data_IF_001358609518
#
_entry.id   IF_001358609518
#
_cell.length_a   1.000
_cell.length_b   1.000
_cell.length_c   1.000
_cell.angle_alpha   90.00
_cell.angle_beta   90.00
_cell.angle_gamma   90.00
#
_symmetry.space_group_name_H-M   'P 1'
#
loop_
_entity.id
_entity.type
_entity.pdbx_description
1 polymer ?
#
# COMPACT_ATOMS: atom_id res chain seq x y z
N UNK A 1 0.65 -7.77 12.26
CA UNK A 1 0.08 -9.25 11.82
C UNK A 1 0.10 -9.41 10.50
N UNK A 2 -0.15 -10.25 9.73
CA UNK A 2 -0.70 -10.79 7.96
C UNK A 2 -0.86 -12.19 7.97
N UNK A 3 -2.08 -12.77 7.57
CA UNK A 3 -1.92 -14.00 7.09
C UNK A 3 -1.28 -14.24 5.96
N UNK A 4 -1.30 -15.53 5.71
CA UNK A 4 -0.19 -15.76 4.23
C UNK A 4 -1.07 -16.79 3.71
N UNK A 5 -2.03 -17.65 4.52
CA UNK A 5 -3.03 -18.46 4.25
C UNK A 5 -3.53 -19.13 5.81
N UNK A 6 -4.16 -20.31 5.63
CA UNK A 6 -4.91 -20.57 6.66
C UNK A 6 -3.59 -21.69 7.65
N UNK A 7 -2.72 -21.76 7.29
CA UNK A 7 -1.34 -22.58 7.64
C UNK A 7 -0.31 -21.45 8.22
N UNK A 8 -0.34 -19.86 7.68
CA UNK A 8 1.56 -19.40 7.89
C UNK A 8 0.92 -17.85 8.10
N UNK A 9 1.03 -17.30 9.10
CA UNK A 9 1.03 -15.77 9.31
C UNK A 9 2.22 -15.20 9.29
N UNK A 10 2.50 -14.10 8.64
CA UNK A 10 3.51 -12.83 8.91
C UNK A 10 3.73 -12.51 10.79
N UNK A 11 4.72 -11.61 11.08
CA UNK A 11 4.53 -10.42 12.47
C UNK A 11 5.89 -10.29 11.47
N UNK A 12 5.49 -8.43 12.07
CA UNK A 12 6.80 -7.69 11.81
C UNK A 12 7.09 -7.25 13.34
N UNK A 13 8.22 -6.63 13.50
CA UNK A 13 8.46 -6.63 14.73
C UNK A 13 9.91 -5.90 14.97
N UNK A 14 10.36 -6.08 16.05
CA UNK A 14 12.06 -5.42 16.49
C UNK A 14 12.92 -6.25 17.24
N UNK A 15 13.79 -7.34 17.31
CA UNK A 15 14.28 -8.03 17.63
C UNK A 15 15.96 -7.48 18.21
N UNK A 16 16.13 -7.46 19.67
CA UNK A 16 17.75 -7.03 19.67
C UNK A 16 17.99 -5.85 18.59
N UNK A 17 16.95 -4.57 18.47
CA UNK A 17 17.56 -3.62 18.01
C UNK A 17 17.89 -4.37 16.10
N UNK A 18 17.60 -5.37 15.10
CA UNK A 18 16.61 -5.07 14.14
C UNK A 18 15.72 -5.26 14.02
N UNK A 19 15.11 -4.79 12.83
CA UNK A 19 14.02 -4.82 12.35
C UNK A 19 13.95 -6.53 11.65
N UNK A 20 12.93 -7.74 11.87
CA UNK A 20 12.53 -8.70 11.73
C UNK A 20 11.02 -8.90 10.97
N UNK A 21 10.84 -9.63 9.68
CA UNK A 21 10.00 -10.29 9.37
C UNK A 21 10.09 -11.86 9.61
N UNK A 22 9.19 -12.02 10.36
CA UNK A 22 9.19 -13.26 10.84
C UNK A 22 7.25 -14.31 9.99
N UNK A 23 7.60 -15.58 9.90
CA UNK A 23 6.71 -16.25 9.50
C UNK A 23 6.55 -17.45 11.03
N UNK A 24 5.38 -17.19 10.81
CA UNK A 24 4.87 -18.18 12.13
C UNK A 24 4.26 -19.61 11.31
N UNK A 25 3.71 -20.17 11.64
CA UNK A 25 3.12 -21.53 11.10
C UNK A 25 2.38 -22.04 12.68
N UNK A 26 0.83 -21.68 11.91
CA UNK A 26 -0.49 -21.79 13.17
C UNK A 26 -1.62 -22.70 12.71
N UNK A 27 -0.66 -23.81 11.70
CA UNK A 27 -1.34 -25.10 11.57
C UNK A 27 -2.23 -25.71 12.45
N UNK A 28 -1.79 -25.62 13.86
CA UNK A 28 -2.13 -25.76 15.13
C UNK A 28 -2.05 -24.43 16.43
N UNK A 29 -3.09 -24.27 16.13
CA UNK A 29 -3.22 -22.96 17.20
C UNK A 29 -2.51 -23.19 18.70
N UNK A 30 -2.74 -24.25 18.87
CA UNK A 30 -2.15 -24.60 20.31
C UNK A 30 -0.23 -24.47 20.75
N UNK A 31 0.56 -24.11 19.38
CA UNK A 31 1.54 -24.90 18.76
C UNK A 31 2.25 -23.97 18.46
N UNK A 32 1.79 -22.72 17.83
CA UNK A 32 2.19 -21.89 16.79
C UNK A 32 4.14 -21.74 17.31
N UNK A 33 4.70 -21.94 15.84
CA UNK A 33 6.18 -22.01 15.86
C UNK A 33 6.35 -21.00 14.70
N UNK A 34 7.59 -20.01 14.74
CA UNK A 34 8.56 -19.45 14.21
C UNK A 34 9.15 -20.18 13.20
N UNK A 35 8.61 -20.15 11.37
CA UNK A 35 9.83 -21.16 10.73
C UNK A 35 10.34 -20.42 10.12
N UNK A 36 10.49 -19.22 9.80
CA UNK A 36 11.76 -18.71 9.43
C UNK A 36 11.88 -16.52 9.65
N UNK A 37 12.88 -16.14 9.46
CA UNK A 37 12.74 -14.58 10.20
C UNK A 37 14.41 -14.01 9.03
N UNK A 38 13.24 -13.08 8.68
CA UNK A 38 14.07 -11.73 7.43
C UNK A 38 14.41 -10.64 7.92
N UNK A 39 14.94 -10.69 8.06
CA UNK A 39 15.93 -8.88 8.52
C UNK A 39 15.49 -7.99 7.20
N UNK A 40 14.94 -7.08 7.55
CA UNK A 40 14.70 -5.72 7.50
C UNK A 40 15.36 -4.89 7.07
N UNK A 41 15.15 -3.73 6.22
CA UNK A 41 16.77 -3.22 6.17
C UNK A 41 16.52 -2.29 7.67
N UNK A 42 18.02 -2.20 8.40
CA UNK A 42 18.72 -1.73 9.27
C UNK A 42 18.07 -0.02 9.64
N UNK A 43 17.65 0.48 8.83
CA UNK A 43 16.58 2.22 8.39
C UNK A 43 15.80 1.85 9.39
N UNK A 44 15.39 0.45 9.68
CA UNK A 44 13.94 0.50 10.21
C UNK A 44 14.19 0.12 11.98
N UNK A 45 15.36 0.09 12.13
CA UNK A 45 15.29 -0.46 13.57
C UNK A 45 14.62 0.19 14.97
N UNK A 46 13.95 1.51 14.49
CA UNK A 46 13.61 2.57 15.42
C UNK A 46 12.12 2.82 14.86
N UNK A 47 11.82 2.14 13.93
CA UNK A 47 10.12 2.19 13.62
C UNK A 47 8.84 1.30 13.52
N UNK A 48 7.92 2.25 13.95
CA UNK A 48 7.18 1.03 13.58
C UNK A 48 6.15 0.53 12.00
N UNK A 49 6.81 -0.79 12.30
CA UNK A 49 6.50 -1.43 10.88
C UNK A 49 4.98 -2.21 11.02
N UNK A 50 3.99 -1.70 10.00
CA UNK A 50 2.37 -2.19 9.86
C UNK A 50 2.76 -3.04 8.65
N UNK A 51 1.54 -4.00 8.02
CA UNK A 51 1.27 -4.54 6.98
C UNK A 51 0.04 -3.92 6.36
N UNK A 52 0.39 -3.35 5.10
CA UNK A 52 -0.92 -2.96 4.13
C UNK A 52 -1.62 -4.35 4.03
N UNK A 53 -2.78 -4.81 4.01
CA UNK A 53 -3.55 -6.05 3.30
C UNK A 53 -3.79 -5.95 2.12
N UNK A 54 -3.61 -6.61 1.06
CA UNK A 54 -4.18 -6.90 -0.20
C UNK A 54 -5.45 -7.10 -0.12
N UNK A 55 -6.32 -6.59 -0.26
CA UNK A 55 -7.80 -6.76 -0.58
C UNK A 55 -8.37 -7.55 -1.84
N UNK A 56 -7.44 -7.75 -2.56
CA UNK A 56 -7.91 -9.02 -3.98
C UNK A 56 -8.37 -10.18 -3.31
N UNK A 57 -9.23 -10.90 -3.96
CA UNK A 57 -9.28 -12.40 -3.47
C UNK A 57 -8.06 -13.25 -3.49
N UNK A 58 -7.40 -14.27 -2.95
CA UNK A 58 -7.05 -15.26 -2.94
C UNK A 58 -7.17 -16.11 -3.71
N UNK A 59 -6.29 -17.23 -4.36
CA UNK A 59 -6.70 -17.95 -5.38
C UNK A 59 -7.62 -19.09 -4.84
N UNK A 60 -8.32 -19.30 -3.90
CA UNK A 60 -8.82 -20.27 -2.89
C UNK A 60 -10.46 -19.54 -2.89
N UNK A 61 -10.80 -18.63 -2.99
CA UNK A 61 -11.93 -18.06 -3.01
C UNK A 61 -12.75 -17.86 -4.18
N UNK A 62 -13.75 -18.52 -4.63
CA UNK A 62 -14.48 -18.78 -5.93
C UNK A 62 -14.96 -17.26 -6.61
N UNK A 63 -14.29 -16.71 -7.62
CA UNK A 63 -14.83 -15.77 -8.46
C UNK A 63 -16.08 -15.97 -8.97
N UNK A 64 -16.80 -14.60 -8.48
CA UNK A 64 -17.97 -14.85 -8.91
C UNK A 64 -18.02 -14.43 -10.37
N UNK A 65 -19.35 -15.09 -11.51
CA UNK A 65 -18.57 -14.88 -13.12
C UNK A 65 -18.88 -13.31 -13.17
N UNK A 66 -19.79 -12.70 -12.60
CA UNK A 66 -19.74 -11.05 -13.05
C UNK A 66 -18.80 -9.93 -12.23
N UNK A 67 -17.55 -10.78 -11.64
CA UNK A 67 -16.34 -10.06 -11.56
C UNK A 67 -15.88 -8.75 -12.67
N UNK A 68 -15.82 -7.45 -12.78
CA UNK A 68 -15.49 -6.64 -14.20
C UNK A 68 -13.93 -6.84 -14.66
N UNK A 69 -13.32 -7.30 -13.96
CA UNK A 69 -11.61 -7.35 -13.69
C UNK A 69 -11.13 -8.74 -13.10
N UNK A 70 -10.14 -9.93 -13.98
CA UNK A 70 -9.98 -10.63 -13.58
C UNK A 70 -8.95 -10.68 -12.35
N UNK A 71 -9.23 -11.27 -11.62
CA UNK A 71 -8.34 -11.71 -10.06
C UNK A 71 -7.00 -12.43 -10.74
N UNK A 72 -5.60 -11.39 -10.45
CA UNK A 72 -4.44 -12.13 -11.13
C UNK A 72 -3.62 -12.66 -9.08
N UNK A 73 -4.49 -13.51 -8.54
CA UNK A 73 -3.94 -13.87 -7.32
C UNK A 73 -2.39 -14.48 -7.18
N UNK A 74 -1.44 -14.67 -8.25
CA UNK A 74 -0.42 -15.39 -8.49
C UNK A 74 0.40 -14.12 -8.64
N UNK A 75 0.31 -12.69 -8.81
CA UNK A 75 0.83 -11.84 -8.93
C UNK A 75 1.02 -10.42 -7.60
N UNK A 76 0.21 -11.39 -6.95
CA UNK A 76 -0.05 -10.42 -5.45
C UNK A 76 1.04 -9.69 -5.38
N UNK A 77 1.28 -8.39 -4.29
CA UNK A 77 2.12 -7.88 -4.09
C UNK A 77 1.57 -7.74 -2.39
N UNK A 78 2.59 -8.27 -1.48
CA UNK A 78 2.93 -7.57 -0.34
C UNK A 78 3.32 -6.26 0.05
N UNK A 79 2.92 -5.68 1.01
CA UNK A 79 3.56 -4.02 0.96
C UNK A 79 3.56 -4.00 2.68
N UNK A 80 4.61 -3.54 3.07
CA UNK A 80 5.01 -3.21 4.46
C UNK A 80 5.43 -1.57 4.43
N UNK A 81 4.89 -1.02 5.78
CA UNK A 81 4.81 0.09 5.71
C UNK A 81 6.28 -0.09 7.47
N UNK A 82 6.68 1.35 6.79
CA UNK A 82 7.70 1.42 8.26
C UNK A 82 7.67 2.87 8.28
N UNK A 83 7.20 3.38 9.65
CA UNK A 83 6.92 4.52 9.78
C UNK A 83 7.75 5.04 11.57
N UNK A 84 8.75 6.08 11.36
CA UNK A 84 9.09 6.35 12.28
C UNK A 84 8.53 6.72 13.90
N UNK A 85 9.21 6.04 14.88
CA UNK A 85 8.54 6.07 16.50
C UNK A 85 8.36 7.31 17.12
N UNK A 86 9.42 7.85 16.24
CA UNK A 86 9.53 9.71 16.69
C UNK A 86 9.86 10.64 15.67
N UNK A 87 9.09 11.59 15.57
CA UNK A 87 9.92 12.83 14.58
C UNK A 87 10.67 13.71 15.59
N UNK A 88 12.15 13.21 15.43
CA UNK A 88 13.48 13.69 15.50
C UNK A 88 13.11 15.27 15.43
N UNK A 89 13.70 16.43 15.74
CA UNK A 89 13.45 17.78 16.09
C UNK A 89 14.14 18.35 14.63
N UNK A 90 14.64 17.47 13.22
CA UNK A 90 14.70 17.90 12.26
C UNK A 90 13.34 17.99 11.72
N UNK A 91 12.58 17.30 11.77
CA UNK A 91 11.22 17.48 10.79
C UNK A 91 10.86 16.96 10.11
N UNK A 92 11.56 15.99 9.37
CA UNK A 92 12.06 14.96 8.47
C UNK A 92 12.43 13.70 8.76
N UNK A 93 11.36 12.72 8.67
CA UNK A 93 11.66 11.72 8.35
C UNK A 93 10.47 11.17 7.02
N UNK A 94 11.04 10.10 6.43
CA UNK A 94 10.63 9.81 5.15
C UNK A 94 9.40 8.35 6.03
N UNK A 95 8.40 8.55 4.97
CA UNK A 95 7.69 6.89 5.77
C UNK A 95 8.14 6.33 4.53
N UNK A 96 8.73 4.71 4.35
CA UNK A 96 9.34 3.80 4.01
C UNK A 96 8.17 2.74 3.67
N UNK A 97 7.78 2.30 2.33
CA UNK A 97 7.05 1.47 1.55
C UNK A 97 7.90 0.01 0.84
N UNK A 98 7.85 -0.97 1.78
CA UNK A 98 8.63 -2.15 0.95
C UNK A 98 7.19 -2.72 0.31
N UNK A 99 7.57 -3.38 -0.85
CA UNK A 99 7.01 -4.30 -1.42
C UNK A 99 7.44 -5.54 -1.95
N UNK A 100 7.16 -6.17 -2.06
CA UNK A 100 7.53 -7.90 -3.17
C UNK A 100 6.54 -8.77 -3.42
N UNK A 101 6.34 -9.65 -4.25
CA UNK A 101 5.22 -10.26 -4.34
C UNK A 101 5.08 -11.43 -3.18
N UNK A 102 3.71 -11.95 -3.14
CA UNK A 102 3.26 -12.89 -2.15
C UNK A 102 4.09 -13.98 -2.44
N UNK A 103 3.95 -14.66 -3.54
CA UNK A 103 4.30 -15.53 -4.08
C UNK A 103 5.95 -16.11 -3.85
N UNK A 104 7.28 -15.07 -3.28
CA UNK A 104 8.22 -15.22 -3.04
C UNK A 104 7.81 -16.35 -1.76
N UNK A 105 6.82 -16.20 -0.70
CA UNK A 105 7.00 -17.00 0.40
C UNK A 105 5.93 -18.34 0.20
N UNK A 106 5.93 -18.81 -1.09
CA UNK A 106 5.02 -20.30 -1.56
C UNK A 106 6.33 -21.13 -1.19
N UNK A 107 6.25 -21.80 0.26
CA UNK A 107 6.65 -22.52 1.07
C UNK A 107 6.21 -24.03 0.08
N UNK A 108 6.84 -25.01 -0.08
CA UNK A 108 8.69 -25.45 0.43
C UNK A 108 9.24 -24.99 -0.71
N UNK A 109 9.71 -23.49 -1.12
CA UNK A 109 10.31 -23.74 -2.69
C UNK A 109 11.97 -23.05 -2.16
N UNK A 110 12.20 -22.73 -0.50
CA UNK A 110 13.81 -22.27 -0.69
C UNK A 110 14.32 -23.36 0.35
N UNK A 111 15.62 -23.83 0.22
CA UNK A 111 16.42 -24.40 1.39
C UNK A 111 17.21 -23.43 2.12
N UNK A 112 16.55 -22.07 2.39
CA UNK A 112 17.15 -20.84 3.15
C UNK A 112 17.13 -21.27 4.50
N UNK A 113 18.22 -21.16 5.02
CA UNK A 113 18.49 -20.95 6.72
C UNK A 113 17.22 -20.74 7.59
N UNK A 114 17.02 -20.62 8.90
CA UNK A 114 16.17 -19.98 9.86
C UNK A 114 16.17 -18.94 9.49
N UNK A 115 17.23 -17.40 9.52
CA UNK A 115 17.61 -16.45 9.59
C UNK A 115 18.13 -16.12 7.96
N UNK A 116 17.23 -14.86 7.85
CA UNK A 116 17.90 -14.07 6.18
C UNK A 116 17.94 -12.84 6.39
N UNK A 117 19.39 -12.57 6.06
CA UNK A 117 19.53 -11.24 6.69
C UNK A 117 19.55 -10.70 5.20
N UNK A 118 19.03 -8.90 5.31
CA UNK A 118 19.03 -8.14 4.75
C UNK A 118 19.15 -8.84 2.93
N UNK A 119 21.08 -8.68 2.96
CA UNK A 119 21.91 -8.73 2.06
C UNK A 119 21.31 -9.76 0.91
N UNK A 120 20.02 -10.94 1.71
CA UNK A 120 20.27 -12.17 0.71
C UNK A 120 18.59 -11.95 -0.32
N UNK A 121 17.54 -11.71 0.66
CA UNK A 121 16.80 -11.42 -0.13
C UNK A 121 15.98 -9.84 -0.28
N UNK A 122 16.71 -8.76 0.46
CA UNK A 122 16.43 -7.55 -0.27
C UNK A 122 16.94 -7.59 -2.15
N UNK A 123 17.24 -7.97 -2.38
CA UNK A 123 17.36 -8.03 -3.84
C UNK A 123 15.89 -8.33 -4.43
N UNK A 124 14.99 -9.22 -3.63
CA UNK A 124 13.78 -9.13 -4.09
C UNK A 124 12.47 -8.59 -3.97
N UNK A 125 13.00 -7.16 -3.25
CA UNK A 125 11.83 -6.44 -2.64
C UNK A 125 12.07 -5.26 -3.38
N UNK A 126 10.93 -4.15 -3.16
CA UNK A 126 11.66 -2.84 -3.88
C UNK A 126 11.36 -1.72 -2.88
N UNK A 127 11.77 -0.65 -2.64
CA UNK A 127 11.66 -0.15 -1.45
C UNK A 127 11.20 1.42 -1.65
N UNK A 128 9.74 2.30 -1.67
CA UNK A 128 9.70 3.28 -2.17
C UNK A 128 9.65 4.57 -0.48
N UNK A 129 10.44 5.45 -1.18
CA UNK A 129 10.40 6.64 0.07
C UNK A 129 9.49 7.77 -0.18
N UNK A 130 8.51 8.11 0.97
CA UNK A 130 7.57 8.80 0.65
C UNK A 130 8.02 9.84 1.66
N UNK A 131 8.88 10.82 0.27
CA UNK A 131 8.65 12.23 0.91
C UNK A 131 8.09 13.60 0.95
N UNK A 132 6.86 13.15 2.53
CA UNK A 132 5.81 14.09 2.19
C UNK A 132 5.72 14.19 3.90
N UNK A 133 5.04 15.71 4.88
CA UNK A 133 5.10 15.82 5.59
C UNK A 133 4.00 14.40 6.42
N UNK A 134 4.38 14.21 7.76
CA UNK A 134 3.49 13.02 8.42
C UNK A 134 2.01 13.64 8.59
N UNK A 135 0.65 12.76 8.27
CA UNK A 135 -0.37 13.38 8.44
C UNK A 135 -0.84 13.54 6.97
N UNK A 136 0.07 14.04 6.00
CA UNK A 136 -0.33 14.40 4.49
C UNK A 136 -0.79 13.25 3.32
N UNK A 137 -0.12 11.83 4.09
CA UNK A 137 -1.03 11.14 3.31
C UNK A 137 -1.32 9.88 3.60
N UNK A 138 -2.25 8.93 3.46
CA UNK A 138 -3.19 7.77 3.35
C UNK A 138 -3.06 6.83 2.50
N UNK A 139 -2.63 5.99 3.38
CA UNK A 139 -2.27 4.68 2.95
C UNK A 139 -0.99 4.03 3.03
N UNK A 140 -0.49 2.80 2.46
CA UNK A 140 -0.95 2.71 1.35
C UNK A 140 -2.06 1.43 1.14
N UNK A 141 -3.19 1.40 0.14
CA UNK A 141 -3.77 0.48 0.27
C UNK A 141 -3.67 -0.27 -1.24
N UNK A 142 -3.18 -1.89 -0.41
CA UNK A 142 -2.71 -2.54 -1.52
C UNK A 142 -4.36 -3.50 -2.30
N UNK A 143 -4.51 -3.61 -3.61
CA UNK A 143 -5.42 -4.45 -4.05
C UNK A 143 -4.43 -5.17 -5.58
N UNK A 144 -4.66 -6.58 -5.28
CA UNK A 144 -3.65 -7.60 -6.33
C UNK A 144 -2.07 -6.97 -6.60
N UNK A 145 -2.05 -6.49 -7.86
CA UNK A 145 -0.66 -5.83 -8.32
C UNK A 145 -0.77 -4.32 -8.37
N UNK A 146 -1.62 -3.51 -7.35
CA UNK A 146 -1.58 -2.06 -7.47
C UNK A 146 -1.57 -1.54 -6.08
N UNK A 147 -1.39 -0.42 -6.02
CA UNK A 147 -1.36 0.44 -4.49
C UNK A 147 -1.79 1.83 -4.61
N UNK A 148 -2.64 2.18 -4.24
CA UNK A 148 -3.54 3.49 -3.81
C UNK A 148 -2.87 3.67 -2.87
N UNK A 149 -2.71 5.22 -2.90
CA UNK A 149 -2.77 6.43 -1.77
C UNK A 149 -3.23 7.72 -2.21
N UNK A 150 -3.77 8.12 -1.04
CA UNK A 150 -3.85 9.77 -1.28
C UNK A 150 -2.99 10.56 -0.01
N UNK A 151 -2.58 11.54 -1.31
CA UNK A 151 -2.15 12.99 -0.96
C UNK A 151 -2.45 14.41 -0.54
N UNK A 152 -3.21 14.53 0.36
CA UNK A 152 -4.16 15.62 0.96
C UNK A 152 -2.86 16.70 1.14
N UNK A 153 -3.24 17.89 0.40
CA UNK A 153 -2.49 19.33 0.17
C UNK A 153 -1.91 20.09 1.34
N UNK A 154 -0.84 20.17 1.30
CA UNK A 154 -0.16 20.88 2.92
C UNK A 154 -0.96 21.99 2.64
N UNK A 155 -1.23 22.00 4.54
CA UNK A 155 -1.75 23.31 5.35
C UNK A 155 -1.43 24.51 5.45
N UNK A 156 0.16 24.69 5.00
CA UNK A 156 0.49 26.07 5.07
C UNK A 156 0.89 26.65 3.86
N UNK A 157 0.21 27.64 3.27
CA UNK A 157 0.79 28.53 2.45
C UNK A 157 -0.97 29.30 2.44
N UNK A 158 -1.65 30.04 3.43
CA UNK A 158 -2.29 30.88 2.88
C UNK A 158 -2.09 32.53 2.18
N UNK A 159 -1.32 32.66 0.99
CA UNK A 159 -1.70 33.98 0.88
C UNK A 159 -1.43 34.06 -0.74
N UNK A 160 -1.59 33.29 -1.75
CA UNK A 160 -1.48 33.24 -2.94
C UNK A 160 -2.80 32.69 -4.04
N UNK A 161 -3.46 33.45 -4.50
CA UNK A 161 -4.71 33.29 -5.71
C UNK A 161 -4.87 32.24 -6.23
N UNK A 162 -5.94 31.18 -6.54
CA UNK A 162 -6.46 31.18 -8.00
C UNK A 162 -5.80 29.82 -8.15
N UNK A 163 -5.11 28.74 -7.77
CA UNK A 163 -5.67 26.99 -8.13
C UNK A 163 -5.73 26.40 -7.34
N UNK A 164 -7.15 26.07 -7.52
CA UNK A 164 -7.50 24.65 -6.75
C UNK A 164 -6.57 23.55 -5.90
N UNK A 165 -5.67 23.86 -4.99
CA UNK A 165 -5.02 22.38 -4.44
C UNK A 165 -5.63 21.36 -4.43
N UNK A 166 -6.17 20.61 -4.76
CA UNK A 166 -6.65 19.45 -5.21
C UNK A 166 -5.82 18.36 -3.85
N UNK A 167 -6.49 17.29 -3.28
CA UNK A 167 -5.88 15.87 -2.82
C UNK A 167 -5.73 15.33 -4.12
N UNK A 168 -4.90 14.70 -4.08
CA UNK A 168 -4.35 13.47 -5.61
C UNK A 168 -4.40 12.26 -5.01
N UNK A 169 -5.31 11.04 -5.74
CA UNK A 169 -4.90 10.37 -6.12
C UNK A 169 -3.77 9.26 -6.62
N UNK A 170 -2.98 8.66 -6.09
CA UNK A 170 -1.96 8.00 -6.58
C UNK A 170 -1.70 6.79 -6.84
N UNK A 171 -1.70 5.87 -8.12
CA UNK A 171 -1.78 4.56 -7.80
C UNK A 171 0.16 4.32 -8.43
N UNK A 172 0.15 2.85 -7.43
CA UNK A 172 1.71 2.41 -8.45
C UNK A 172 1.16 1.07 -8.91
N UNK A 173 1.31 0.51 -9.90
CA UNK A 173 0.78 -0.57 -10.78
C UNK A 173 2.37 -1.31 -10.64
N UNK A 174 2.36 -2.75 -10.38
CA UNK A 174 3.16 -3.77 -10.48
C UNK A 174 2.87 -5.05 -11.54
N UNK A 175 1.80 -4.44 -12.34
CA UNK A 175 1.29 -5.76 -13.37
C UNK A 175 2.56 -5.81 -14.53
N UNK A 176 2.40 -7.42 -14.91
CA UNK A 176 3.77 -7.51 -15.55
C UNK A 176 4.09 -6.98 -17.05
N UNK A 177 2.76 -6.93 -17.65
CA UNK A 177 2.88 -5.86 -19.40
C UNK A 177 2.53 -4.72 -18.75
N UNK A 178 3.48 -3.62 -18.42
CA UNK A 178 2.95 -2.36 -17.96
C UNK A 178 4.02 -1.57 -18.87
N UNK A 179 3.78 -0.60 -19.83
CA UNK A 179 4.51 -0.65 -21.18
C UNK A 179 5.81 0.82 -20.42
N UNK A 180 6.46 0.45 -19.05
CA UNK A 180 7.33 1.74 -18.77
C UNK A 180 8.69 1.66 -19.12
N UNK A 181 8.87 2.87 -19.98
CA UNK A 181 10.19 2.80 -20.18
C UNK A 181 11.59 3.88 -19.42
N UNK A 182 10.80 4.24 -18.35
CA UNK A 182 11.51 4.87 -17.80
C UNK A 182 11.91 4.41 -16.00
N UNK A 183 12.58 4.44 -15.04
CA UNK A 183 12.55 4.30 -13.89
C UNK A 183 12.27 5.19 -13.01
N UNK A 184 11.30 4.66 -11.83
CA UNK A 184 10.71 5.88 -11.26
C UNK A 184 10.99 6.26 -10.47
N UNK A 185 10.83 8.02 -10.53
CA UNK A 185 11.84 8.84 -9.75
C UNK A 185 10.91 8.54 -7.86
N UNK A 186 12.00 8.78 -6.76
CA UNK A 186 11.53 8.57 -5.54
C UNK A 186 11.33 6.89 -5.05
N UNK A 187 12.20 6.35 -5.79
CA UNK A 187 12.39 4.35 -4.87
C UNK A 187 13.50 4.66 -4.46
N UNK A 188 13.90 4.34 -3.12
CA UNK A 188 15.72 4.62 -2.22
C UNK A 188 15.79 2.58 -2.63
N UNK A 189 15.16 2.16 -3.16
CA UNK A 189 15.56 0.57 -3.21
C UNK A 189 15.00 -0.24 -4.31
N UNK A 190 15.29 -0.51 -5.61
CA UNK A 190 15.08 -1.57 -6.44
C UNK A 190 15.39 -3.16 -6.42
N UNK A 191 15.59 -3.73 -5.96
CA UNK A 191 16.20 -5.37 -5.76
C UNK A 191 16.82 -5.59 -6.91
N UNK A 192 17.47 -6.18 -7.79
CA UNK A 192 17.83 -6.73 -8.86
C UNK A 192 16.97 -8.00 -9.49
N UNK A 193 16.58 -8.69 -8.41
CA UNK A 193 15.56 -9.84 -8.44
C UNK A 193 14.04 -9.61 -8.10
N UNK A 194 13.56 -8.49 -7.80
CA UNK A 194 12.37 -7.77 -7.27
C UNK A 194 11.47 -8.54 -8.14
N UNK A 195 11.20 -8.88 -9.63
CA UNK A 195 10.47 -8.76 -10.57
C UNK A 195 8.80 -8.25 -10.63
N UNK A 196 9.02 -7.21 -10.07
CA UNK A 196 8.08 -5.80 -10.22
C UNK A 196 8.66 -4.77 -10.27
N UNK A 197 8.54 -4.32 -11.23
CA UNK A 197 8.27 -3.03 -11.89
C UNK A 197 7.32 -2.26 -12.18
N UNK A 198 7.65 -1.03 -11.36
CA UNK A 198 6.52 -0.35 -10.87
C UNK A 198 6.27 1.17 -11.65
N UNK A 199 4.95 1.09 -12.20
CA UNK A 199 5.02 2.08 -13.18
C UNK A 199 3.49 3.23 -12.11
N UNK A 200 4.19 4.72 -12.08
CA UNK A 200 3.37 5.52 -11.12
C UNK A 200 2.16 6.04 -12.23
N UNK A 201 1.06 6.60 -11.45
CA UNK A 201 0.10 7.73 -11.86
C UNK A 201 -0.26 8.07 -11.12
N UNK A 202 -0.97 9.16 -11.19
CA UNK A 202 -1.24 10.41 -10.62
C UNK A 202 -2.74 11.35 -11.10
N UNK A 203 -3.72 11.16 -10.48
CA UNK A 203 -5.08 11.78 -10.55
C UNK A 203 -5.75 12.65 -9.09
N UNK A 204 -5.95 14.11 -9.63
CA UNK A 204 -6.14 15.33 -9.01
C UNK A 204 -7.81 15.02 -8.78
N UNK A 205 -7.84 14.64 -7.37
CA UNK A 205 -9.39 14.87 -6.85
C UNK A 205 -10.43 16.00 -6.52
N UNK A 206 -11.40 16.55 -7.54
CA UNK A 206 -12.13 17.39 -7.80
C UNK A 206 -12.35 17.90 -6.20
N UNK A 207 -12.33 19.17 -6.13
CA UNK A 207 -12.70 19.97 -4.55
C UNK A 207 -14.12 19.50 -4.38
N UNK A 208 -15.30 19.49 -5.49
CA UNK A 208 -16.06 19.10 -5.73
C UNK A 208 -16.32 17.62 -5.09
N UNK A 209 -15.70 16.33 -5.20
CA UNK A 209 -15.57 15.46 -4.67
C UNK A 209 -15.70 14.69 -3.37
N UNK A 210 -14.79 16.02 -2.33
CA UNK A 210 -14.57 16.07 -0.98
C UNK A 210 -15.06 17.70 -0.58
N UNK A 211 -15.94 18.29 -0.96
CA UNK A 211 -16.44 19.47 -0.39
C UNK A 211 -15.71 20.11 0.29
N UNK A 212 -13.99 20.08 0.08
CA UNK A 212 -13.00 20.91 0.68
C UNK A 212 -12.60 20.26 1.60
N UNK A 213 -12.91 19.10 2.00
CA UNK A 213 -12.51 18.71 3.04
C UNK A 213 -11.46 17.79 2.76
N UNK A 214 -10.23 17.70 4.05
CA UNK A 214 -9.15 16.83 4.13
C UNK A 214 -9.90 15.80 4.24
N UNK A 215 -9.19 14.45 3.22
CA UNK A 215 -9.26 12.94 3.30
C UNK A 215 -8.69 12.60 4.05
N UNK A 216 -9.52 11.66 5.65
CA UNK A 216 -9.09 11.22 6.58
C UNK A 216 -8.67 10.00 6.14
N UNK A 217 -9.35 9.27 5.28
CA UNK A 217 -9.31 7.55 5.50
C UNK A 217 -9.48 7.22 3.75
N UNK A 218 -9.24 6.20 3.24
CA UNK A 218 -9.40 5.62 2.03
C UNK A 218 -9.31 3.65 2.26
N UNK A 219 -10.22 3.58 1.12
CA UNK A 219 -10.34 2.07 1.03
C UNK A 219 -10.21 1.73 -0.10
N UNK A 220 -9.93 0.77 -0.75
CA UNK A 220 -9.89 0.34 -2.29
C UNK A 220 -10.10 -1.22 -2.22
N UNK A 221 -11.16 -1.65 -3.42
CA UNK A 221 -11.54 -2.68 -3.92
C UNK A 221 -11.04 -2.82 -5.17
N UNK A 222 -11.02 -3.74 -6.34
CA UNK A 222 -11.10 -4.11 -7.31
C UNK A 222 -11.85 -2.83 -8.36
N UNK A 223 -13.28 -2.37 -7.80
CA UNK A 223 -14.38 -1.70 -8.24
C UNK A 223 -14.22 -0.19 -8.06
N UNK A 224 -14.05 0.17 -7.13
CA UNK A 224 -13.78 1.16 -6.38
C UNK A 224 -12.93 1.35 -5.03
N UNK A 225 -12.34 2.65 -5.63
CA UNK A 225 -11.76 4.07 -4.30
C UNK A 225 -12.81 4.55 -3.17
N UNK A 226 -13.27 4.23 -2.28
CA UNK A 226 -13.79 4.81 -1.10
C UNK A 226 -13.43 6.05 -0.23
N UNK A 227 -13.79 7.12 -0.29
CA UNK A 227 -12.84 8.07 0.31
C UNK A 227 -13.59 8.79 1.82
N UNK A 228 -12.69 8.48 2.52
CA UNK A 228 -13.01 9.07 3.92
C UNK A 228 -12.94 10.26 4.75
N UNK A 229 -13.43 11.70 4.31
CA UNK A 229 -13.81 13.04 4.38
C UNK A 229 -13.28 12.81 5.92
N UNK A 230 -12.88 13.89 6.30
CA UNK A 230 -12.71 14.47 8.10
C UNK A 230 -14.27 15.02 8.34
N UNK A 231 -14.69 14.94 9.31
CA UNK A 231 -15.14 14.80 10.01
C UNK A 231 -16.58 16.16 10.66
N UNK A 232 -17.02 16.76 9.94
CA UNK A 232 -17.60 18.35 10.19
C UNK A 232 -18.93 18.47 11.00
N UNK A 233 -19.23 18.80 12.31
CA UNK A 233 -20.60 18.71 12.77
C UNK A 233 -20.51 17.45 13.22
N UNK A 234 -19.48 16.57 13.50
CA UNK A 234 -19.99 14.99 13.90
C UNK A 234 -20.28 14.23 13.20
N UNK A 235 -20.39 14.58 11.86
CA UNK A 235 -21.00 13.71 10.43
C UNK A 235 -19.28 13.38 10.00
N UNK A 236 -19.51 12.39 9.25
CA UNK A 236 -18.04 11.38 8.62
C UNK A 236 -18.94 11.54 7.20
N UNK A 237 -18.50 12.26 5.89
CA UNK A 237 -18.77 12.02 4.84
C UNK A 237 -18.02 10.99 3.97
N UNK A 238 -18.73 10.19 3.10
CA UNK A 238 -17.86 9.33 2.26
C UNK A 238 -18.16 9.35 1.21
N UNK A 239 -16.96 9.71 0.07
CA UNK A 239 -17.27 9.74 -1.52
C UNK A 239 -16.49 8.13 -2.28
N UNK A 240 -17.50 7.71 -3.24
CA UNK A 240 -16.86 6.57 -3.52
C UNK A 240 -16.73 7.21 -5.32
N UNK A 241 -15.49 6.40 -5.70
CA UNK A 241 -14.88 6.78 -7.09
C UNK A 241 -14.74 5.17 -7.83
N UNK A 242 -16.11 4.96 -8.78
CA UNK A 242 -16.36 3.92 -9.45
C UNK A 242 -14.91 4.13 -11.02
N UNK A 243 -14.23 3.00 -10.98
CA UNK A 243 -13.78 2.77 -12.43
C UNK A 243 -15.04 2.97 -13.58
N UNK A 244 -15.49 3.88 -13.82
CA UNK A 244 -16.30 4.54 -15.05
C UNK A 244 -17.54 3.01 -15.04
N UNK A 245 -18.71 4.01 -14.62
CA UNK A 245 -19.90 4.58 -15.51
C UNK A 245 -20.28 5.53 -15.54
N UNK A 246 -20.24 6.51 -16.31
CA UNK A 246 -21.12 7.42 -16.27
C UNK A 246 -23.05 7.57 -16.20
N UNK A 247 -22.75 7.90 -14.88
CA UNK A 247 -24.15 8.18 -14.13
C UNK A 247 -25.19 8.90 -15.33
N UNK A 248 -26.05 8.33 -16.11
CA UNK A 248 -26.40 8.60 -17.25
C UNK A 248 -27.55 9.55 -16.62
N UNK A 249 -27.29 11.02 -15.99
CA UNK A 249 -28.24 11.90 -15.57
C UNK A 249 -28.88 12.18 -16.65
N UNK A 250 -29.74 11.74 -16.22
CA UNK A 250 -31.20 12.35 -17.18
C UNK A 250 -31.38 13.35 -17.74
N UNK A 251 -31.79 14.00 -18.64
CA UNK A 251 -32.08 15.08 -19.56
C UNK A 251 -32.77 15.67 -18.66
N UNK A 252 -31.89 16.87 -18.45
CA UNK A 252 -31.96 18.24 -17.98
C UNK A 252 -33.46 18.63 -18.96
N UNK A 253 -34.56 18.34 -19.13
CA UNK A 253 -35.66 19.08 -19.96
C UNK A 253 -35.52 19.95 -19.55
N UNK A 254 -35.50 21.49 -20.23
CA UNK A 254 -35.44 22.37 -20.41
C UNK A 254 -37.16 22.50 -21.01
N UNK A 255 -38.11 23.46 -20.37
CA UNK A 255 -38.81 23.96 -20.83
C UNK A 255 -39.04 25.09 -19.56
#
# INVERSE_FOLDING_TARGET
IQFLDETYLFGVGSRSGTAILSLYNISKVTSVSVVREFELPGTWSDTTMRFSTNSSPRSDVYQTSDALFYTAPETRVLAISSIPTVISRSGYYPVNWLFLKETYFRYPSRKDGFRILWRQWGQYCIIKEIETTPGAIRGPYVVGTKVFYVENAPAQTSRNHGHSRSARLRVIDFSPFSESVEPPRGWSSIGPRSNLIPTESSRSIPSSSVDGLPIKDANATEDNVVLFLEARQGYQSVNILTFGAPVSGSSRMRR
#
